data_IF_093423771243
#
_entry.id   IF_093423771243
#
_cell.length_a   1.000
_cell.length_b   1.000
_cell.length_c   1.000
_cell.angle_alpha   90.00
_cell.angle_beta   90.00
_cell.angle_gamma   90.00
#
_symmetry.space_group_name_H-M   'P 1'
#
loop_
_entity.id
_entity.type
_entity.pdbx_description
1 polymer ?
#
# COMPACT_ATOMS: atom_id res chain seq x y z
N UNK A 1 -8.83 -10.67 27.44
CA UNK A 1 -8.32 -10.99 26.02
C UNK A 1 -7.82 -9.97 25.00
N UNK A 2 -8.54 -9.55 23.82
CA UNK A 2 -8.09 -8.29 23.37
C UNK A 2 -6.99 -7.70 23.65
N UNK A 3 -7.36 -6.44 24.77
CA UNK A 3 -6.04 -5.59 25.00
C UNK A 3 -5.07 -6.44 24.88
N UNK A 4 -4.66 -7.58 25.93
CA UNK A 4 -3.34 -8.32 25.45
C UNK A 4 -2.90 -8.33 24.87
N UNK A 5 -3.38 -9.13 23.47
CA UNK A 5 -3.22 -9.11 22.03
C UNK A 5 -2.85 -8.26 21.32
N UNK A 6 -3.41 -7.19 22.10
CA UNK A 6 -2.99 -6.03 21.19
C UNK A 6 -1.61 -5.45 22.25
N UNK A 7 -1.36 -5.60 22.90
CA UNK A 7 0.23 -4.85 23.79
C UNK A 7 1.22 -6.13 23.08
N UNK A 8 0.94 -7.30 22.45
CA UNK A 8 1.78 -8.26 22.63
C UNK A 8 2.00 -8.03 20.83
N UNK A 9 1.37 -7.22 20.13
CA UNK A 9 1.44 -7.30 18.97
C UNK A 9 1.44 -5.76 18.40
N UNK A 10 2.66 -5.35 18.50
CA UNK A 10 2.83 -3.78 18.58
C UNK A 10 3.77 -3.93 16.93
N UNK A 11 3.44 -2.90 16.11
CA UNK A 11 4.47 -2.98 15.13
C UNK A 11 3.99 -1.72 13.47
N UNK A 12 5.01 -1.96 12.79
CA UNK A 12 4.93 -0.80 11.95
C UNK A 12 4.65 -1.23 10.24
N UNK A 13 3.61 -1.90 9.76
CA UNK A 13 4.46 -1.63 8.06
C UNK A 13 5.07 -0.68 6.76
N UNK A 14 6.28 -0.58 6.97
CA UNK A 14 6.43 0.60 5.47
C UNK A 14 5.50 0.18 4.52
N UNK A 15 4.93 1.11 3.90
CA UNK A 15 4.62 1.67 2.76
C UNK A 15 4.78 2.88 1.97
N UNK A 16 5.55 2.40 0.50
CA UNK A 16 5.63 3.39 -0.05
C UNK A 16 4.32 3.25 -1.32
N UNK A 17 4.07 4.33 -1.67
CA UNK A 17 3.08 4.81 -2.90
C UNK A 17 3.74 4.98 -3.82
N UNK A 18 2.95 5.07 -4.72
CA UNK A 18 3.61 5.94 -6.08
C UNK A 18 4.80 5.49 -7.07
N UNK A 19 4.85 4.47 -6.54
CA UNK A 19 6.35 3.72 -7.31
C UNK A 19 5.93 3.49 -8.41
N UNK A 20 6.99 3.57 -9.49
CA UNK A 20 6.57 3.63 -10.99
C UNK A 20 7.45 3.89 -11.69
N UNK A 21 7.77 4.17 -12.90
CA UNK A 21 9.25 4.39 -13.94
C UNK A 21 9.67 5.84 -13.79
N UNK A 22 8.73 6.47 -14.22
CA UNK A 22 8.94 7.77 -13.32
C UNK A 22 8.56 8.36 -12.14
N UNK A 23 9.05 8.13 -11.51
CA UNK A 23 9.83 8.95 -9.97
C UNK A 23 10.78 9.34 -9.44
N UNK A 24 10.37 10.22 -8.02
CA UNK A 24 12.15 10.38 -7.40
C UNK A 24 13.08 9.52 -7.14
N UNK A 25 13.81 8.84 -8.13
CA UNK A 25 14.81 7.39 -7.70
C UNK A 25 15.90 8.05 -6.92
N UNK A 26 16.29 9.22 -7.20
CA UNK A 26 17.80 9.60 -6.05
C UNK A 26 16.83 9.03 -4.65
N UNK A 27 15.50 9.58 -4.40
CA UNK A 27 15.46 9.11 -2.95
C UNK A 27 15.13 8.06 -2.44
N UNK A 28 14.60 6.84 -3.88
CA UNK A 28 14.24 5.86 -3.63
C UNK A 28 15.45 4.84 -3.35
N UNK A 29 16.30 5.14 -4.44
CA UNK A 29 17.46 4.22 -4.01
C UNK A 29 18.41 4.51 -2.97
N UNK A 30 18.09 5.61 -2.64
CA UNK A 30 18.71 6.01 -0.88
C UNK A 30 17.86 5.07 0.12
N UNK A 31 16.28 5.27 0.13
CA UNK A 31 15.42 4.28 1.13
C UNK A 31 15.96 2.96 0.54
N UNK A 32 15.72 2.26 -0.87
CA UNK A 32 16.45 0.97 -1.06
C UNK A 32 17.61 0.36 0.42
N UNK A 33 19.06 1.09 -0.27
CA UNK A 33 20.02 0.91 0.89
C UNK A 33 19.69 1.04 2.14
N UNK A 34 19.17 1.84 2.72
CA UNK A 34 19.09 1.85 4.47
C UNK A 34 18.05 0.83 4.66
N UNK A 35 17.18 0.41 4.04
CA UNK A 35 16.18 -1.18 4.41
C UNK A 35 16.82 -1.83 4.06
N UNK A 36 17.82 -2.23 3.45
CA UNK A 36 18.60 -3.50 3.15
C UNK A 36 19.30 -3.35 3.86
N UNK A 37 20.07 -2.57 4.50
CA UNK A 37 21.09 -2.43 5.93
C UNK A 37 20.67 -2.85 7.01
N UNK A 38 19.14 -2.54 7.24
CA UNK A 38 18.57 -2.49 8.44
C UNK A 38 17.47 -4.09 8.34
N UNK A 39 17.87 -4.92 6.83
CA UNK A 39 16.62 -5.79 6.64
C UNK A 39 15.51 -5.64 6.72
N UNK A 40 15.11 -4.51 6.45
CA UNK A 40 13.26 -4.26 6.59
C UNK A 40 12.55 -4.56 5.38
N UNK A 41 11.71 -5.05 5.38
CA UNK A 41 10.89 -5.53 4.02
C UNK A 41 9.53 -4.39 3.92
N UNK A 42 9.60 -3.80 3.26
CA UNK A 42 8.45 -3.30 3.08
C UNK A 42 7.62 -3.53 2.34
N UNK A 43 6.42 -2.92 1.82
CA UNK A 43 5.39 -2.76 0.77
C UNK A 43 5.66 -1.69 -0.38
N UNK A 44 5.32 -2.32 -1.56
CA UNK A 44 5.35 -1.08 -2.48
C UNK A 44 4.56 -1.01 -3.41
N UNK A 45 3.50 0.06 -3.46
CA UNK A 45 2.90 0.45 -4.22
C UNK A 45 3.16 0.66 -5.70
N UNK A 46 2.82 -0.62 -6.41
CA UNK A 46 3.51 0.07 -7.96
C UNK A 46 1.86 0.18 -8.57
N UNK A 47 2.29 1.39 -9.52
CA UNK A 47 1.54 1.83 -10.49
C UNK A 47 1.66 1.20 -11.70
N UNK A 48 0.96 0.24 -12.65
CA UNK A 48 1.35 -0.86 -13.38
C UNK A 48 1.62 0.07 -15.16
N UNK A 49 0.39 1.31 -15.33
CA UNK A 49 0.80 2.35 -16.33
C UNK A 49 0.61 3.47 -15.49
N UNK A 50 1.35 3.94 -15.36
CA UNK A 50 1.60 5.21 -15.10
C UNK A 50 1.45 6.12 -15.66
N UNK A 51 -0.06 7.35 -15.79
CA UNK A 51 -0.72 8.19 -16.51
C UNK A 51 -0.74 9.45 -15.67
N UNK A 52 -0.30 9.42 -14.70
CA UNK A 52 -0.41 10.29 -13.78
C UNK A 52 1.03 11.51 -14.25
N UNK A 53 0.36 12.93 -14.25
CA UNK A 53 1.23 13.83 -14.83
C UNK A 53 2.13 14.80 -14.25
N UNK A 54 1.62 14.50 -13.06
CA UNK A 54 3.05 14.77 -11.71
C UNK A 54 4.40 14.00 -11.61
N UNK A 55 3.80 12.86 -12.02
CA UNK A 55 4.66 11.53 -12.12
C UNK A 55 5.17 11.81 -13.28
N UNK A 56 4.77 11.93 -13.98
CA UNK A 56 5.75 11.60 -15.64
C UNK A 56 6.87 12.63 -15.98
N UNK A 57 7.14 13.71 -14.78
CA UNK A 57 7.43 14.85 -14.39
C UNK A 57 9.11 14.39 -14.47
N UNK A 58 9.19 12.97 -13.54
CA UNK A 58 10.76 12.78 -13.16
C UNK A 58 11.09 12.14 -14.23
N UNK A 59 12.47 11.81 -14.14
CA UNK A 59 13.43 10.76 -15.27
C UNK A 59 12.32 9.34 -15.23
N UNK A 60 12.57 8.92 -16.66
CA UNK A 60 12.23 7.18 -16.82
C UNK A 60 12.92 6.53 -16.50
N UNK A 61 13.16 5.34 -15.84
CA UNK A 61 13.74 4.59 -15.45
C UNK A 61 13.54 3.13 -16.60
N UNK A 62 14.36 2.72 -17.41
CA UNK A 62 13.77 1.41 -18.52
C UNK A 62 13.70 0.35 -17.93
N UNK A 63 14.34 0.28 -17.08
CA UNK A 63 14.86 -0.97 -16.18
C UNK A 63 13.88 -1.44 -14.90
N UNK A 64 13.19 -0.57 -15.11
CA UNK A 64 11.85 -0.17 -13.90
C UNK A 64 11.58 -2.02 -13.41
N UNK A 65 10.70 -2.68 -14.34
CA UNK A 65 10.38 -4.20 -14.15
C UNK A 65 11.53 -5.31 -13.07
N UNK A 66 12.46 -4.93 -14.00
CA UNK A 66 13.53 -5.98 -13.69
C UNK A 66 14.11 -5.47 -11.95
N UNK A 67 14.01 -4.27 -11.61
CA UNK A 67 14.33 -3.47 -10.26
C UNK A 67 13.14 -3.90 -9.15
N UNK A 68 11.83 -3.61 -10.04
CA UNK A 68 10.60 -4.66 -9.27
C UNK A 68 10.82 -6.07 -9.12
N UNK A 69 10.80 -6.64 -9.89
CA UNK A 69 11.26 -8.29 -9.49
C UNK A 69 12.64 -8.37 -8.78
N UNK A 70 13.86 -7.81 -8.49
CA UNK A 70 14.60 -7.75 -7.72
C UNK A 70 14.49 -7.55 -6.33
N UNK A 71 13.09 -6.22 -6.53
CA UNK A 71 12.73 -6.44 -5.04
C UNK A 71 11.79 -7.34 -4.21
N UNK A 72 10.96 -7.96 -5.34
CA UNK A 72 10.28 -9.26 -4.77
C UNK A 72 11.29 -10.21 -4.62
N UNK A 73 12.27 -10.55 -5.01
CA UNK A 73 13.49 -12.02 -4.91
C UNK A 73 13.83 -11.26 -3.62
N UNK A 74 13.93 -10.25 -3.30
CA UNK A 74 14.49 -9.68 -1.69
C UNK A 74 13.31 -9.82 -0.62
N UNK A 75 12.33 -10.22 -0.95
CA UNK A 75 11.19 -10.64 -0.23
C UNK A 75 10.32 -8.78 0.13
N UNK A 76 10.66 -8.49 -0.68
CA UNK A 76 9.66 -7.52 -0.41
C UNK A 76 8.25 -7.09 -1.21
N UNK A 77 7.41 -6.86 -0.58
CA UNK A 77 6.03 -7.29 -0.86
C UNK A 77 5.49 -6.06 -2.03
N UNK A 78 4.84 -6.61 -3.06
CA UNK A 78 4.69 -5.46 -4.48
C UNK A 78 2.85 -5.85 -4.39
N UNK A 79 2.63 -4.83 -4.49
CA UNK A 79 1.27 -4.44 -4.22
C UNK A 79 0.82 -3.46 -5.34
N UNK A 80 -0.59 -3.70 -6.39
CA UNK A 80 -1.22 -2.92 -7.16
C UNK A 80 -1.58 -1.53 -6.41
N UNK A 81 -0.62 -0.48 -7.21
CA UNK A 81 -1.47 0.83 -6.77
C UNK A 81 -2.00 1.54 -7.55
N UNK A 82 -3.32 1.40 -7.62
CA UNK A 82 -4.01 1.85 -9.30
C UNK A 82 -4.07 1.15 -10.10
N UNK A 83 -4.38 1.86 -11.35
CA UNK A 83 -4.42 1.24 -12.56
C UNK A 83 -2.94 2.15 -13.77
N UNK A 84 -4.00 3.65 -13.17
CA UNK A 84 -2.78 4.73 -14.32
C UNK A 84 -2.75 5.59 -13.34
N UNK A 85 -2.78 5.64 -11.85
CA UNK A 85 -3.22 6.42 -11.38
C UNK A 85 -3.97 8.30 -11.34
N UNK A 86 -4.93 8.00 -12.16
CA UNK A 86 -5.53 8.95 -12.76
C UNK A 86 -6.91 8.78 -12.34
N UNK A 87 -7.09 10.22 -11.57
CA UNK A 87 -8.58 10.16 -10.61
C UNK A 87 -9.35 11.06 -11.75
N UNK A 88 -10.22 10.02 -12.54
CA UNK A 88 -10.89 10.57 -13.50
C UNK A 88 -13.02 10.16 -13.02
N UNK A 89 -12.40 9.47 -11.82
CA UNK A 89 -14.43 9.56 -11.19
C UNK A 89 -14.24 10.96 -10.35
N UNK A 90 -15.75 11.51 -10.33
CA UNK A 90 -15.64 12.63 -9.32
C UNK A 90 -16.91 12.76 -8.76
N UNK A 91 -17.41 12.34 -7.27
CA UNK A 91 -18.08 12.46 -6.98
C UNK A 91 -18.49 13.03 -5.46
N UNK A 92 -19.90 13.21 -5.57
CA UNK A 92 -19.85 14.19 -4.23
C UNK A 92 -20.30 13.17 -2.90
N UNK A 93 -20.81 11.97 -3.25
CA UNK A 93 -20.87 10.99 -2.33
C UNK A 93 -19.68 10.23 -1.06
N UNK A 94 -19.63 10.19 -0.14
CA UNK A 94 -18.89 9.07 0.60
C UNK A 94 -18.54 7.68 -0.16
N UNK A 95 -17.03 7.40 0.16
CA UNK A 95 -16.80 6.02 -0.13
C UNK A 95 -16.80 5.24 0.66
N UNK A 96 -16.35 3.99 0.83
CA UNK A 96 -16.69 2.89 2.50
C UNK A 96 -15.85 3.64 3.46
N UNK A 97 -14.64 4.37 3.06
CA UNK A 97 -13.74 4.58 4.37
C UNK A 97 -14.36 5.88 5.05
N UNK A 98 -15.56 6.61 4.28
CA UNK A 98 -16.25 8.18 4.63
C UNK A 98 -14.99 9.18 3.77
N UNK A 99 -14.25 8.60 3.17
CA UNK A 99 -13.44 9.56 2.24
C UNK A 99 -14.43 10.06 0.82
N UNK A 100 -13.80 10.75 -0.13
CA UNK A 100 -14.97 11.42 -1.09
C UNK A 100 -13.96 11.96 -2.00
N UNK A 101 -14.71 12.50 -3.25
CA UNK A 101 -13.89 13.66 -4.03
C UNK A 101 -13.59 12.69 -5.27
N UNK A 102 -12.57 12.63 -5.92
CA UNK A 102 -11.93 12.01 -6.75
C UNK A 102 -11.15 10.88 -7.05
N UNK A 103 -11.15 9.96 -7.77
CA UNK A 103 -10.95 8.49 -7.73
C UNK A 103 -10.81 8.26 -8.60
N UNK A 104 -9.46 7.17 -8.87
CA UNK A 104 -9.49 6.05 -9.91
C UNK A 104 -10.39 4.87 -9.86
N UNK A 105 -10.94 4.09 -9.06
CA UNK A 105 -12.50 3.32 -8.38
C UNK A 105 -13.43 3.62 -8.78
N UNK A 106 -13.36 4.32 -7.05
CA UNK A 106 -15.22 4.92 -6.74
C UNK A 106 -15.33 5.39 -7.22
N UNK A 107 -16.89 5.48 -7.67
CA UNK A 107 -17.50 6.12 -8.46
C UNK A 107 -17.89 5.45 -10.03
N UNK A 108 -16.74 4.49 -10.31
CA UNK A 108 -17.37 3.60 -11.48
C UNK A 108 -18.09 2.91 -11.68
N UNK A 109 -18.45 2.31 -12.97
CA UNK A 109 -19.38 1.06 -13.04
C UNK A 109 -18.18 -0.18 -12.33
N UNK A 110 -19.01 -1.40 -11.81
CA UNK A 110 -17.97 -2.50 -11.79
C UNK A 110 -17.25 -3.40 -12.69
N UNK A 111 -17.72 -3.11 -14.13
CA UNK A 111 -16.88 -3.72 -14.92
C UNK A 111 -16.09 -2.95 -15.57
N UNK A 112 -16.34 -1.28 -15.18
CA UNK A 112 -14.91 -0.76 -15.49
C UNK A 112 -13.68 -0.96 -14.50
N UNK A 113 -14.22 -0.88 -12.81
CA UNK A 113 -13.27 -1.57 -12.22
C UNK A 113 -12.56 -2.31 -12.31
N UNK A 114 -13.40 -3.72 -12.41
CA UNK A 114 -12.91 -4.98 -13.01
C UNK A 114 -11.78 -4.71 -14.58
N UNK A 115 -11.84 -4.04 -15.66
CA UNK A 115 -11.59 -3.92 -16.48
C UNK A 115 -10.21 -3.10 -16.07
N UNK A 116 -9.88 -2.43 -15.15
CA UNK A 116 -8.76 -1.78 -14.74
C UNK A 116 -7.65 -2.58 -14.25
N UNK A 117 -8.04 -3.35 -12.98
CA UNK A 117 -7.73 -4.38 -12.29
C UNK A 117 -7.30 -5.28 -13.53
N UNK A 118 -8.11 -5.86 -14.24
CA UNK A 118 -7.16 -7.17 -15.26
C UNK A 118 -6.14 -6.73 -16.06
N UNK A 119 -6.65 -5.12 -16.94
CA UNK A 119 -5.08 -4.54 -17.10
C UNK A 119 -3.74 -4.43 -16.39
N UNK A 120 -3.81 -4.14 -15.57
CA UNK A 120 -3.01 -3.92 -14.58
C UNK A 120 -2.03 -5.18 -14.05
N UNK A 121 -3.49 -6.06 -13.35
CA UNK A 121 -2.67 -7.52 -13.39
C UNK A 121 -1.43 -8.16 -14.62
N UNK A 122 -2.55 -7.97 -15.96
CA UNK A 122 -1.39 -8.37 -17.33
C UNK A 122 -0.31 -7.47 -17.39
N UNK A 123 -0.65 -6.12 -16.88
CA UNK A 123 1.62 -5.93 -16.80
C UNK A 123 2.12 -6.61 -16.08
N UNK A 124 1.36 -6.32 -14.67
CA UNK A 124 2.51 -7.56 -14.01
C UNK A 124 2.43 -9.04 -14.23
N UNK A 125 1.74 -9.40 -14.69
CA UNK A 125 2.56 -11.19 -15.47
C UNK A 125 2.87 -11.22 -16.40
N UNK A 126 2.69 -9.77 -17.48
CA UNK A 126 3.91 -9.90 -18.64
C UNK A 126 5.15 -9.78 -17.92
N UNK A 127 5.27 -8.82 -16.26
CA UNK A 127 6.30 -9.49 -16.40
C UNK A 127 6.69 -10.01 -15.59
N UNK A 128 6.13 -11.39 -15.27
CA UNK A 128 6.71 -12.37 -14.32
C UNK A 128 6.35 -12.13 -12.77
N UNK A 129 5.32 -10.94 -12.46
CA UNK A 129 5.12 -10.97 -10.73
C UNK A 129 4.11 -10.92 -10.48
N UNK A 130 4.04 -12.21 -9.67
CA UNK A 130 2.51 -12.16 -8.89
C UNK A 130 2.13 -11.74 -7.97
N UNK A 131 1.01 -10.94 -7.90
CA UNK A 131 0.44 -9.82 -6.43
C UNK A 131 -0.91 -10.88 -6.55
N UNK A 132 -0.87 -10.14 -4.99
CA UNK A 132 -2.27 -10.39 -4.43
C UNK A 132 -2.48 -9.14 -3.41
N UNK A 133 -2.02 -8.16 -3.74
CA UNK A 133 -2.42 -6.83 -2.72
C UNK A 133 -2.34 -5.95 -3.30
N UNK A 134 -3.18 -5.20 -3.05
CA UNK A 134 -4.05 -3.67 -3.56
C UNK A 134 -3.76 -2.55 -2.64
N UNK A 135 -3.70 -1.86 -3.04
CA UNK A 135 -4.42 0.00 -2.12
C UNK A 135 -4.81 1.01 -3.02
N UNK A 136 -5.92 1.71 -2.90
CA UNK A 136 -6.25 2.06 -3.79
C UNK A 136 -5.36 3.76 -3.50
N UNK A 137 -5.41 4.35 -5.09
CA UNK A 137 -5.42 5.61 -5.07
C UNK A 137 -6.18 6.04 -4.15
N UNK A 138 -5.99 7.91 -3.28
CA UNK A 138 -6.78 8.64 -2.82
C UNK A 138 -7.77 7.80 -1.63
N UNK A 139 -7.25 6.38 -1.33
CA UNK A 139 -7.53 5.40 -0.41
C UNK A 139 -9.32 5.43 -0.64
N UNK A 140 -10.15 5.48 -1.82
CA UNK A 140 -11.48 5.35 -2.12
C UNK A 140 -11.81 4.10 -2.38
N UNK A 141 -12.45 3.29 -2.08
CA UNK A 141 -13.24 2.49 -2.37
C UNK A 141 -14.69 2.43 -2.62
N UNK A 142 -15.67 1.57 -2.42
CA UNK A 142 -17.61 0.99 -2.80
C UNK A 142 -16.98 -0.68 -2.94
N UNK A 143 -18.48 -1.18 -3.15
CA UNK A 143 -18.80 -2.76 -3.25
C UNK A 143 -17.83 -2.92 -4.52
N UNK A 144 -18.14 -2.23 -5.45
CA UNK A 144 -17.85 -2.84 -6.74
C UNK A 144 -16.42 -2.91 -6.77
N UNK A 145 -15.45 -2.04 -5.96
CA UNK A 145 -14.54 -2.41 -6.04
C UNK A 145 -14.09 -3.61 -5.13
N UNK A 146 -14.15 -3.61 -4.12
CA UNK A 146 -14.44 -5.26 -3.54
C UNK A 146 -14.49 -6.46 -3.99
N UNK A 147 -15.86 -6.40 -4.69
CA UNK A 147 -15.90 -7.35 -5.62
C UNK A 147 -14.99 -7.47 -6.99
N UNK A 148 -14.67 -6.64 -7.35
CA UNK A 148 -13.65 -6.56 -8.53
C UNK A 148 -12.07 -6.93 -7.91
N UNK A 149 -11.92 -6.81 -7.15
CA UNK A 149 -10.83 -7.52 -6.51
C UNK A 149 -11.03 -8.70 -6.03
N UNK A 150 -11.74 -8.84 -5.78
CA UNK A 150 -11.98 -10.92 -5.42
C UNK A 150 -12.42 -11.52 -6.68
N UNK A 151 -12.74 -11.05 -7.06
CA UNK A 151 -13.04 -11.71 -8.94
C UNK A 151 -11.50 -11.92 -9.22
N UNK A 152 -10.66 -11.22 -9.65
CA UNK A 152 -9.41 -11.19 -9.78
C UNK A 152 -8.14 -11.67 -8.64
N UNK A 153 -8.89 -11.97 -7.85
CA UNK A 153 -8.28 -13.56 -6.76
C UNK A 153 -6.73 -12.16 -5.87
N UNK A 154 -7.12 -10.55 -5.63
CA UNK A 154 -6.66 -9.89 -4.75
C UNK A 154 -7.36 -9.72 -3.74
N UNK A 155 -6.94 -10.08 -2.83
CA UNK A 155 -7.55 -10.32 -1.55
C UNK A 155 -7.19 -9.78 -0.02
N UNK A 156 -5.81 -9.04 -0.35
CA UNK A 156 -4.97 -8.41 0.87
C UNK A 156 -5.32 -6.65 0.11
N UNK A 157 -5.78 -6.25 1.21
CA UNK A 157 -5.63 -4.32 0.92
C UNK A 157 -4.59 -3.97 2.25
N UNK A 158 -3.85 -3.06 1.99
CA UNK A 158 -3.45 -2.40 2.70
C UNK A 158 -3.87 -0.70 3.00
N UNK A 159 -5.10 -0.96 3.87
CA UNK A 159 -5.85 0.48 4.31
C UNK A 159 -7.13 0.13 5.45
N UNK A 160 -7.84 0.91 5.00
CA UNK A 160 -8.82 1.08 5.94
C UNK A 160 -8.51 1.61 7.86
N UNK A 161 -9.58 1.24 8.75
CA UNK A 161 -9.39 1.46 10.29
C UNK A 161 -9.49 0.27 10.85
N UNK A 162 -8.32 0.25 11.71
CA UNK A 162 -8.41 -1.02 12.84
C UNK A 162 -7.05 -0.55 13.79
N UNK A 163 -7.38 -1.32 14.78
CA UNK A 163 -5.97 -1.68 15.66
C UNK A 163 -4.46 -2.97 15.15
N UNK A 164 -5.94 -3.39 14.60
CA UNK A 164 -4.92 -5.01 14.25
C UNK A 164 -5.49 -5.66 12.92
N UNK A 165 -4.45 -5.97 11.99
CA UNK A 165 -5.29 -6.84 10.71
C UNK A 165 -6.36 -7.60 10.92
N UNK A 166 -7.34 -7.49 10.02
CA UNK A 166 -8.37 -7.91 10.00
C UNK A 166 -9.07 -8.50 8.63
N UNK A 167 -10.39 -9.22 9.13
CA UNK A 167 -10.80 -9.35 7.66
C UNK A 167 -12.19 -9.28 7.10
N UNK A 168 -12.58 -8.96 6.41
CA UNK A 168 -14.16 -8.29 5.90
C UNK A 168 -13.98 -8.54 4.65
N UNK A 169 -15.49 -8.68 4.39
CA UNK A 169 -15.92 -9.33 2.72
C UNK A 169 -15.04 -10.62 2.34
N UNK A 170 -14.09 -11.26 3.12
CA UNK A 170 -13.07 -12.56 2.71
C UNK A 170 -11.68 -11.57 1.99
N UNK A 171 -11.76 -10.29 2.17
CA UNK A 171 -10.43 -9.38 2.21
C UNK A 171 -9.86 -9.10 3.13
N UNK A 172 -8.70 -9.42 3.57
CA UNK A 172 -7.76 -9.26 4.35
C UNK A 172 -7.25 -7.84 4.49
N UNK A 173 -7.38 -6.82 5.70
CA UNK A 173 -6.75 -5.70 5.45
C UNK A 173 -5.97 -5.49 6.69
N UNK A 174 -4.66 -4.71 6.44
CA UNK A 174 -3.92 -4.31 7.09
C UNK A 174 -4.27 -2.55 7.50
N UNK A 175 -4.44 -2.42 8.48
CA UNK A 175 -4.87 -1.05 8.62
C UNK A 175 -4.18 0.55 8.39
N UNK A 176 -4.00 1.19 8.14
CA UNK A 176 -3.56 2.88 7.88
C UNK A 176 -4.73 3.77 8.91
N UNK A 177 -4.04 4.30 10.14
CA UNK A 177 -5.05 5.01 10.85
C UNK A 177 -4.24 6.02 10.28
N UNK A 178 -2.76 6.46 10.55
CA UNK A 178 -1.80 7.83 10.23
C UNK A 178 -1.03 7.15 9.63
N UNK A 179 -0.70 8.43 8.30
CA UNK A 179 -0.34 8.52 7.16
C UNK A 179 1.79 8.61 7.67
N UNK A 180 1.92 9.10 9.13
CA UNK A 180 3.22 9.35 9.45
C UNK A 180 4.06 7.83 10.20
N UNK A 181 5.41 8.79 10.31
CA UNK A 181 6.44 7.37 10.84
C UNK A 181 6.36 7.28 12.50
N UNK A 182 4.66 6.63 12.81
CA UNK A 182 4.42 6.74 14.12
C UNK A 182 4.48 5.29 14.87
N UNK A 183 4.89 4.73 15.81
CA UNK A 183 4.69 3.51 16.48
C UNK A 183 3.54 3.60 17.11
N UNK A 184 2.33 2.67 17.37
CA UNK A 184 1.34 2.93 18.45
C UNK A 184 1.99 2.40 19.49
N UNK A 185 1.68 1.84 20.87
CA UNK A 185 2.16 1.41 22.11
C UNK A 185 0.98 0.26 21.87
N UNK A 186 0.26 0.00 21.05
CA UNK A 186 -0.08 -1.30 20.70
C UNK A 186 -0.93 -1.03 19.41
N UNK A 187 -0.95 -2.15 18.38
CA UNK A 187 -1.59 -2.25 17.28
C UNK A 187 -0.30 -2.61 16.59
N UNK A 188 -1.07 -2.94 14.84
CA UNK A 188 0.05 -2.74 13.47
C UNK A 188 -0.96 -1.69 12.48
N UNK A 189 0.15 -0.94 12.17
CA UNK A 189 -0.25 0.14 11.44
C UNK A 189 0.48 0.22 10.24
N UNK A 190 0.30 0.75 9.27
CA UNK A 190 0.78 1.01 7.63
C UNK A 190 1.26 2.34 7.73
N UNK A 191 2.28 2.62 7.43
CA UNK A 191 2.48 3.97 6.73
C UNK A 191 2.20 4.31 5.46
N UNK A 192 2.19 5.43 5.01
CA UNK A 192 2.20 6.19 3.54
C UNK A 192 3.16 7.12 3.08
N UNK A 193 4.42 6.52 2.63
CA UNK A 193 5.10 7.26 2.39
C UNK A 193 5.01 7.58 0.24
N UNK A 194 5.34 8.53 0.28
CA UNK A 194 5.63 9.32 -0.99
C UNK A 194 6.63 9.54 -1.12
N UNK A 195 7.86 9.16 -1.46
CA UNK A 195 9.58 9.90 -1.77
C UNK A 195 9.44 10.82 -3.09
N UNK A 196 8.36 11.06 -3.66
CA UNK A 196 8.54 11.69 -4.93
C UNK A 196 8.02 13.65 -4.28
N UNK A 197 7.49 13.48 -3.41
CA UNK A 197 7.68 14.93 -2.62
C UNK A 197 8.45 15.06 -1.50
N UNK A 198 9.66 14.26 -1.55
CA UNK A 198 10.60 14.11 -0.20
C UNK A 198 11.31 15.29 -0.27
N UNK A 199 11.93 16.17 0.63
CA UNK A 199 13.66 16.89 0.57
C UNK A 199 14.15 15.65 1.37
N UNK A 200 15.67 16.32 1.58
CA UNK A 200 16.35 15.68 2.35
C UNK A 200 16.09 15.77 3.32
N UNK A 201 15.62 16.37 4.60
CA UNK A 201 15.37 16.80 5.46
C UNK A 201 14.03 15.34 5.88
N UNK A 202 13.35 15.17 4.64
CA UNK A 202 12.50 13.59 5.23
C UNK A 202 13.13 12.30 5.03
N UNK A 203 14.06 12.44 4.28
CA UNK A 203 14.55 11.48 4.15
C UNK A 203 15.42 11.28 5.57
N UNK A 204 16.10 12.64 6.14
CA UNK A 204 17.14 12.21 7.10
C UNK A 204 15.80 11.36 8.31
N UNK A 205 14.78 12.08 8.53
CA UNK A 205 14.06 12.18 9.88
C UNK A 205 13.52 10.53 9.59
N UNK A 206 13.40 10.01 7.93
CA UNK A 206 13.40 8.43 7.61
C UNK A 206 14.47 7.40 7.98
N UNK A 207 15.64 7.89 7.64
CA UNK A 207 16.86 7.19 8.49
C UNK A 207 16.75 7.02 9.74
N UNK A 208 16.60 8.07 10.32
CA UNK A 208 16.25 8.15 12.11
C UNK A 208 15.43 7.45 12.50
N UNK A 209 14.27 7.31 12.09
CA UNK A 209 13.07 6.15 12.76
C UNK A 209 13.60 5.18 12.12
N UNK A 210 14.08 4.86 10.87
CA UNK A 210 14.61 3.09 10.69
C UNK A 210 15.71 2.89 11.98
N UNK A 211 16.40 3.63 11.54
CA UNK A 211 17.62 3.12 12.40
C UNK A 211 16.88 2.96 13.76
N UNK A 212 16.62 3.66 14.62
CA UNK A 212 15.93 3.94 16.07
C UNK A 212 14.76 2.29 16.12
N UNK A 213 13.78 2.24 15.03
CA UNK A 213 12.71 1.66 15.36
C UNK A 213 13.00 0.22 14.59
N UNK A 214 13.99 -0.38 13.62
CA UNK A 214 14.04 -1.47 12.80
C UNK A 214 13.69 -2.68 13.18
N UNK A 215 13.08 -2.77 14.96
CA UNK A 215 13.04 -4.48 15.26
C UNK A 215 11.71 -4.09 15.38
N UNK A 216 11.06 -3.15 15.01
CA UNK A 216 9.45 -3.03 15.45
C UNK A 216 8.80 -3.21 13.82
N UNK A 217 9.61 -2.96 12.75
CA UNK A 217 9.14 -2.66 11.64
C UNK A 217 9.20 -4.21 10.77
N UNK A 218 8.05 -4.51 10.50
CA UNK A 218 7.42 -5.95 10.27
C UNK A 218 7.19 -5.79 9.04
N UNK A 219 7.21 -7.24 8.18
CA UNK A 219 7.04 -7.74 6.75
C UNK A 219 5.43 -7.43 6.74
N UNK A 220 4.79 -7.34 5.78
CA UNK A 220 3.30 -7.78 5.34
C UNK A 220 2.53 -9.08 5.94
N UNK A 221 3.59 -10.11 5.54
CA UNK A 221 3.23 -11.52 5.89
C UNK A 221 3.32 -11.76 7.67
N UNK A 222 4.23 -10.76 8.32
CA UNK A 222 4.20 -10.79 10.17
C UNK A 222 2.76 -10.25 9.95
N UNK A 223 2.65 -8.88 9.61
CA UNK A 223 1.07 -8.12 9.68
C UNK A 223 0.58 -8.84 9.76
N UNK A 224 -0.23 -9.85 8.49
CA UNK A 224 -0.96 -10.48 8.58
C UNK A 224 -1.31 -11.66 9.66
N UNK A 225 -0.23 -12.52 9.80
CA UNK A 225 -0.04 -13.84 10.62
C UNK A 225 -0.80 -12.72 12.23
N UNK A 226 -0.55 -11.80 12.24
CA UNK A 226 -1.60 -11.17 13.50
C UNK A 226 -2.93 -10.80 13.61
N UNK A 227 -3.74 -11.08 12.34
CA UNK A 227 -5.23 -10.87 12.34
C UNK A 227 -6.18 -11.26 13.50
N UNK A 228 -7.11 -10.35 13.74
CA UNK A 228 -7.84 -10.25 14.61
C UNK A 228 -9.74 -9.96 14.46
N UNK A 229 -9.99 -10.69 14.22
CA UNK A 229 -11.45 -10.70 13.71
C UNK A 229 -12.98 -9.99 14.78
N UNK A 230 -12.07 -10.21 16.02
CA UNK A 230 -13.00 -9.46 17.58
C UNK A 230 -13.93 -8.67 17.06
N UNK A 231 -14.92 -8.55 17.24
CA UNK A 231 -15.91 -7.21 17.55
C UNK A 231 -15.10 -5.73 17.74
N UNK A 232 -14.05 -5.99 19.09
CA UNK A 232 -13.51 -4.38 18.87
C UNK A 232 -12.87 -4.17 18.14
N UNK A 233 -12.53 -4.87 17.50
CA UNK A 233 -11.41 -4.25 16.00
C UNK A 233 -11.86 -3.93 14.83
N UNK A 234 -13.45 -4.83 14.59
CA UNK A 234 -14.56 -4.47 13.66
C UNK A 234 -15.23 -2.90 14.18
N UNK A 235 -15.04 -2.65 15.38
CA UNK A 235 -15.98 -1.19 15.79
C UNK A 235 -15.34 0.34 14.88
N UNK A 236 -13.79 0.20 13.74
CA UNK A 236 -13.12 0.78 12.97
C UNK A 236 -13.40 0.54 11.71
N UNK A 237 -14.16 -0.30 11.68
CA UNK A 237 -14.91 0.07 9.82
C UNK A 237 -15.72 0.61 9.32
#
# INVERSE_FOLDING_TARGET
MFLNKLRENTGILIRFDDIAPNMNWVMMDKCERLLNEYNVKPVLGVIPKNEDKELLNYPLRENFWDIVKRWKSNNWSIAMHGYTHVYDAETNKKDFFNHGGKSEFFGHAYDEQLNRLKKGLKIFNNNQIDIDTFFAPNHTYDENTFDALKEVGILKIIDGYGLLPYEFKNIRFVPQLFYKLIILPCGIQSTQIHVNYWTDKDLIQFENFVEKNHKKIISLDNALSKENNSLMNKFFI
#
